data_IF_736359669483
#
_entry.id   IF_736359669483
#
_cell.length_a   1.000
_cell.length_b   1.000
_cell.length_c   1.000
_cell.angle_alpha   90.00
_cell.angle_beta   90.00
_cell.angle_gamma   90.00
#
_symmetry.space_group_name_H-M   'P 1'
#
loop_
_entity.id
_entity.type
_entity.pdbx_description
1 polymer ?
#
# COMPACT_ATOMS: atom_id res chain seq x y z
N UNK A 1 4.67 -3.81 2.45
CA UNK A 1 4.08 -2.41 2.38
C UNK A 1 4.58 -1.69 1.19
N UNK A 2 3.17 -1.09 0.73
CA UNK A 2 2.93 -0.42 -0.20
C UNK A 2 2.86 1.08 0.28
N UNK A 3 3.46 2.06 -1.16
CA UNK A 3 3.63 3.87 -0.65
C UNK A 3 2.22 4.20 -2.22
N UNK A 4 2.97 4.74 -3.54
CA UNK A 4 2.63 5.19 -4.13
C UNK A 4 2.16 3.68 -4.77
N UNK A 5 1.56 3.58 -5.54
CA UNK A 5 0.68 2.65 -6.46
C UNK A 5 -0.14 2.88 -7.62
N UNK A 6 0.64 3.53 -8.72
CA UNK A 6 -0.25 4.18 -9.83
C UNK A 6 0.83 3.75 -11.30
N UNK A 7 0.17 4.86 -12.43
CA UNK A 7 1.29 4.54 -13.60
C UNK A 7 2.10 5.74 -13.34
N UNK A 8 3.03 5.64 -13.05
CA UNK A 8 4.27 6.54 -12.39
C UNK A 8 5.08 7.40 -13.67
N UNK A 9 5.60 6.46 -14.63
CA UNK A 9 6.26 7.00 -15.68
C UNK A 9 5.14 8.03 -16.90
N UNK A 10 4.09 7.86 -16.45
CA UNK A 10 3.14 8.90 -17.09
C UNK A 10 2.16 10.00 -16.47
N UNK A 11 2.68 9.57 -15.20
CA UNK A 11 2.04 10.57 -14.44
C UNK A 11 2.89 12.31 -14.43
N UNK A 12 2.69 12.93 -13.46
CA UNK A 12 3.12 14.62 -13.65
C UNK A 12 4.54 14.75 -12.67
N UNK A 13 5.07 13.12 -12.31
CA UNK A 13 5.93 13.45 -11.42
C UNK A 13 6.95 11.85 -11.96
N UNK A 14 7.31 11.89 -12.85
CA UNK A 14 8.14 10.07 -13.39
C UNK A 14 9.11 10.37 -12.56
N UNK A 15 9.62 10.94 -11.91
CA UNK A 15 10.56 10.51 -11.13
C UNK A 15 10.31 10.13 -9.70
N UNK A 16 8.91 9.93 -9.34
CA UNK A 16 8.81 9.74 -7.93
C UNK A 16 9.12 8.06 -8.00
N UNK A 17 9.67 8.19 -6.70
CA UNK A 17 9.81 6.47 -6.35
C UNK A 17 8.52 5.82 -5.69
N UNK A 18 8.05 4.50 -6.78
CA UNK A 18 6.84 4.45 -6.74
C UNK A 18 6.98 2.88 -7.08
N UNK A 19 5.40 2.08 -7.16
CA UNK A 19 5.32 0.75 -7.94
C UNK A 19 4.10 0.94 -8.90
N UNK A 20 4.87 0.68 -10.05
CA UNK A 20 3.86 0.99 -11.76
C UNK A 20 2.75 0.17 -11.44
N UNK A 21 1.54 0.23 -11.51
CA UNK A 21 0.03 -0.53 -11.32
C UNK A 21 0.76 -1.79 -12.07
N UNK A 22 1.06 -2.02 -12.89
CA UNK A 22 1.23 -3.19 -13.85
C UNK A 22 2.13 -4.15 -12.87
N UNK A 23 3.19 -3.57 -12.20
CA UNK A 23 4.12 -4.72 -11.62
C UNK A 23 3.22 -4.48 -9.92
N UNK A 24 2.64 -4.21 -9.74
CA UNK A 24 1.90 -4.43 -8.21
C UNK A 24 0.63 -5.95 -8.33
N UNK A 25 -0.03 -5.69 -9.49
CA UNK A 25 -0.70 -6.96 -10.04
C UNK A 25 0.07 -7.80 -10.33
N UNK A 26 1.67 -7.76 -10.43
CA UNK A 26 2.65 -9.10 -10.58
C UNK A 26 2.78 -9.45 -9.42
N UNK A 27 2.98 -8.51 -8.13
CA UNK A 27 3.42 -8.78 -7.38
C UNK A 27 2.12 -9.76 -6.56
N UNK A 28 0.64 -8.99 -6.85
CA UNK A 28 -0.27 -9.82 -6.19
C UNK A 28 -0.54 -10.66 -6.85
N UNK A 29 -0.23 -11.69 -7.84
CA UNK A 29 -0.58 -12.80 -8.59
C UNK A 29 1.04 -13.78 -7.71
N UNK A 30 1.97 -13.21 -7.89
CA UNK A 30 3.14 -13.80 -7.03
C UNK A 30 2.87 -14.36 -5.43
N UNK A 31 2.39 -12.97 -4.72
CA UNK A 31 1.82 -13.65 -3.16
C UNK A 31 0.82 -14.33 -3.25
N UNK A 32 -0.72 -14.54 -3.69
CA UNK A 32 -1.46 -15.31 -4.21
C UNK A 32 -0.68 -16.72 -4.27
N UNK A 33 0.17 -17.02 -4.84
CA UNK A 33 0.56 -18.09 -5.48
C UNK A 33 1.64 -19.24 -4.45
N UNK A 34 2.10 -18.43 -3.25
CA UNK A 34 3.09 -18.81 -2.41
C UNK A 34 2.63 -18.36 -0.77
N UNK A 35 1.64 -17.29 -0.87
CA UNK A 35 1.48 -16.87 0.66
C UNK A 35 0.11 -16.99 1.00
N UNK A 36 -0.20 -17.00 2.42
CA UNK A 36 -1.84 -16.78 2.50
C UNK A 36 -1.71 -15.70 3.03
N UNK A 37 -2.92 -14.64 1.64
CA UNK A 37 -2.71 -12.95 2.28
C UNK A 37 -3.94 -12.85 3.58
N UNK A 38 -3.50 -12.53 4.69
CA UNK A 38 -4.77 -12.37 5.91
C UNK A 38 -4.98 -11.62 5.86
N UNK A 39 -5.74 -10.80 7.11
CA UNK A 39 -6.43 -9.46 7.76
C UNK A 39 -5.59 -9.18 8.69
N UNK A 40 -5.74 -7.94 9.15
CA UNK A 40 -5.45 -7.46 10.52
C UNK A 40 -5.90 -7.94 11.29
N UNK A 41 -6.98 -8.58 11.69
CA UNK A 41 -7.52 -8.93 12.33
C UNK A 41 -6.87 -10.27 12.79
N UNK A 42 -6.49 -11.16 11.74
CA UNK A 42 -5.64 -12.60 11.83
C UNK A 42 -4.69 -12.08 13.00
N UNK A 43 -3.70 -10.94 12.70
CA UNK A 43 -2.91 -10.39 13.28
C UNK A 43 -3.24 -9.99 14.60
N UNK A 44 -4.19 -9.34 14.75
CA UNK A 44 -4.60 -8.48 16.16
C UNK A 44 -5.14 -10.10 17.20
N UNK A 45 -5.73 -10.55 16.52
CA UNK A 45 -6.15 -12.07 17.51
C UNK A 45 -5.02 -13.11 17.65
N UNK A 46 -3.68 -13.11 17.17
CA UNK A 46 -2.73 -14.12 17.17
C UNK A 46 -2.03 -12.96 18.62
N UNK A 47 -1.90 -11.88 18.01
CA UNK A 47 -1.05 -10.80 20.00
C UNK A 47 -1.74 -10.88 20.86
N UNK A 48 -3.11 -10.56 20.89
CA UNK A 48 -3.54 -10.50 21.71
C UNK A 48 -4.51 -11.88 22.64
N UNK A 49 -5.31 -12.62 21.60
CA UNK A 49 -5.23 -13.95 22.03
C UNK A 49 -4.89 -14.61 22.03
N UNK A 50 -3.10 -15.51 21.51
CA UNK A 50 -2.29 -16.21 21.21
C UNK A 50 -3.45 -17.32 20.00
N UNK A 51 -3.90 -16.65 19.43
CA UNK A 51 -4.67 -17.29 18.18
C UNK A 51 -3.81 -17.75 17.22
N UNK A 52 -3.37 -18.85 16.58
CA UNK A 52 -2.97 -19.33 15.35
C UNK A 52 -2.90 -18.90 14.29
N UNK A 53 -2.22 -18.16 13.43
CA UNK A 53 -1.68 -17.76 12.07
C UNK A 53 -0.99 -18.93 11.06
N UNK A 54 -1.78 -18.87 10.20
CA UNK A 54 -1.27 -19.56 9.09
C UNK A 54 0.20 -19.51 8.96
N UNK A 55 0.75 -21.17 8.29
CA UNK A 55 2.07 -20.87 8.03
C UNK A 55 2.22 -19.93 6.56
N UNK A 56 3.70 -19.42 6.67
CA UNK A 56 3.80 -18.19 5.10
C UNK A 56 2.12 -17.55 5.00
N UNK A 57 1.66 -16.62 6.02
CA UNK A 57 1.04 -15.71 6.13
C UNK A 57 1.79 -14.52 5.29
N UNK A 58 0.91 -13.41 4.65
CA UNK A 58 1.24 -12.52 4.35
C UNK A 58 0.21 -11.09 4.44
N UNK A 59 0.55 -10.29 5.35
CA UNK A 59 -0.44 -9.23 5.62
C UNK A 59 0.21 -7.80 4.26
N UNK A 60 -1.09 -7.12 4.03
CA UNK A 60 -0.81 -6.23 3.15
C UNK A 60 -1.03 -4.78 3.68
N UNK A 61 0.14 -4.07 3.59
CA UNK A 61 -0.13 -3.17 4.09
C UNK A 61 0.43 -1.49 3.27
N UNK A 62 -0.62 -0.89 3.48
CA UNK A 62 -1.00 0.61 2.58
C UNK A 62 -0.32 2.00 3.54
N UNK A 63 0.32 2.62 3.35
CA UNK A 63 0.34 3.83 3.84
C UNK A 63 0.61 5.05 3.45
N UNK A 64 0.61 6.35 4.00
CA UNK A 64 0.27 7.87 3.80
C UNK A 64 -0.91 8.37 3.12
N UNK A 65 -2.08 7.27 2.65
CA UNK A 65 -3.04 7.36 2.57
C UNK A 65 -3.62 7.57 1.13
N UNK A 66 -2.57 7.98 0.35
CA UNK A 66 -2.49 8.25 -1.35
C UNK A 66 -4.19 8.31 -1.72
N UNK A 67 -4.97 9.25 -2.86
CA UNK A 67 -5.92 8.86 -3.50
C UNK A 67 -5.75 7.58 -4.53
N UNK A 68 -4.22 7.30 -5.34
CA UNK A 68 -3.39 6.14 -5.78
C UNK A 68 -4.32 5.32 -5.36
N UNK A 69 -4.09 5.06 -4.25
CA UNK A 69 -5.18 3.44 -3.14
C UNK A 69 -6.47 3.41 -3.57
N UNK A 70 -7.53 4.48 -3.42
CA UNK A 70 -8.93 4.15 -4.23
C UNK A 70 -8.33 4.33 -5.63
N UNK A 71 -7.74 4.89 -6.33
CA UNK A 71 -7.73 4.68 -7.67
C UNK A 71 -7.94 3.55 -8.32
N UNK A 72 -6.71 2.56 -7.77
CA UNK A 72 -5.49 1.74 -8.58
C UNK A 72 -5.59 0.45 -7.62
N UNK A 73 -5.30 0.63 -6.26
CA UNK A 73 -5.39 -0.56 -5.39
C UNK A 73 -6.13 -1.01 -4.83
N UNK A 74 -7.70 -0.52 -4.49
CA UNK A 74 -8.80 -0.64 -3.99
C UNK A 74 -9.28 -1.92 -5.29
N UNK A 75 -9.50 -0.89 -6.33
CA UNK A 75 -10.59 -2.22 -7.00
C UNK A 75 -9.65 -3.46 -7.58
N UNK A 76 -8.41 -3.28 -7.65
CA UNK A 76 -7.64 -4.63 -7.49
C UNK A 76 -7.91 -5.33 -6.80
N UNK A 77 -7.97 -4.73 -5.27
CA UNK A 77 -8.12 -6.08 -3.97
C UNK A 77 -9.22 -6.46 -4.40
N UNK A 78 -10.26 -5.88 -4.22
CA UNK A 78 -11.42 -5.96 -4.59
C UNK A 78 -12.06 -7.01 -5.50
N UNK A 79 -11.49 -6.89 -6.48
CA UNK A 79 -11.70 -7.65 -7.51
C UNK A 79 -11.12 -9.69 -7.52
N UNK A 80 -9.89 -9.25 -6.78
CA UNK A 80 -9.39 -10.77 -6.12
C UNK A 80 -10.05 -10.94 -4.75
N UNK A 81 -11.04 -10.80 -3.77
CA UNK A 81 -11.43 -10.66 -3.00
C UNK A 81 -10.14 -10.69 -1.17
N UNK A 82 -9.30 -9.81 -1.86
CA UNK A 82 -8.40 -9.17 -0.74
C UNK A 82 -8.51 -8.38 -0.10
N UNK A 83 -8.48 -7.87 1.52
CA UNK A 83 -8.31 -7.23 2.08
C UNK A 83 -6.64 -6.82 2.42
N UNK A 84 -6.47 -5.52 2.16
CA UNK A 84 -5.62 -4.13 2.73
C UNK A 84 -5.76 -3.69 3.73
N UNK A 85 -4.49 -3.32 4.42
CA UNK A 85 -4.39 -2.22 5.76
C UNK A 85 -4.21 -1.10 5.27
N UNK A 86 -4.97 -0.23 5.78
CA UNK A 86 -4.17 1.50 4.91
C UNK A 86 -4.03 1.99 6.52
N UNK A 87 -3.10 2.70 6.24
CA UNK A 87 -2.45 4.08 7.23
C UNK A 87 -2.29 5.18 6.82
N UNK A 88 -3.39 5.67 6.61
CA UNK A 88 -3.89 7.47 6.22
C UNK A 88 -3.45 8.24 7.80
N UNK A 89 -2.01 9.18 7.45
CA UNK A 89 -1.59 10.19 8.38
C UNK A 89 -2.94 11.26 8.47
N UNK A 90 -3.70 11.12 10.18
CA UNK A 90 -4.45 12.43 10.49
C UNK A 90 -4.47 13.83 9.99
N UNK A 91 -2.70 13.99 10.04
CA UNK A 91 -2.62 15.55 9.97
C UNK A 91 -2.76 15.80 8.34
N UNK A 92 -2.62 15.04 7.73
CA UNK A 92 -2.83 15.59 5.80
C UNK A 92 -3.73 15.50 5.67
N UNK A 93 -5.14 14.89 6.63
CA UNK A 93 -6.58 15.34 6.54
C UNK A 93 -6.93 16.18 6.83
N UNK A 94 -6.90 16.26 8.23
CA UNK A 94 -7.53 17.06 9.16
C UNK A 94 -7.14 18.40 9.10
N UNK A 95 -5.38 18.68 9.24
CA UNK A 95 -4.76 19.84 8.77
C UNK A 95 -4.59 20.38 7.27
N UNK A 96 -5.25 19.52 6.33
CA UNK A 96 -4.92 19.58 5.16
C UNK A 96 -3.26 20.28 5.17
N UNK A 97 -2.24 19.74 5.10
CA UNK A 97 -0.93 20.29 5.36
C UNK A 97 0.02 18.97 4.64
N UNK A 98 1.06 18.89 3.58
CA UNK A 98 1.31 18.47 3.31
C UNK A 98 2.75 17.96 4.35
N UNK A 99 2.98 17.08 4.45
CA UNK A 99 3.88 16.18 5.48
C UNK A 99 5.02 16.29 4.98
N UNK A 100 6.18 16.48 5.46
CA UNK A 100 7.87 16.63 5.66
C UNK A 100 8.14 15.39 4.52
N UNK A 101 7.73 14.10 4.71
CA UNK A 101 8.16 13.49 4.17
C UNK A 101 7.76 13.03 2.30
N UNK A 102 6.34 13.72 2.30
CA UNK A 102 5.96 13.97 0.64
C UNK A 102 6.89 15.42 0.14
N UNK A 103 6.92 16.05 1.30
CA UNK A 103 8.12 17.49 0.85
C UNK A 103 9.18 16.68 -0.06
N UNK A 104 9.93 15.62 0.76
CA UNK A 104 10.90 15.59 0.23
C UNK A 104 11.18 14.64 -0.92
N UNK A 105 9.88 13.52 -0.94
CA UNK A 105 9.89 12.80 -1.77
C UNK A 105 9.55 13.61 -3.60
N UNK A 106 8.70 14.93 -3.03
CA UNK A 106 8.93 15.77 -4.39
C UNK A 106 9.94 16.42 -4.67
N UNK A 107 10.99 16.78 -3.99
CA UNK A 107 12.48 17.32 -4.17
C UNK A 107 12.73 16.14 -4.79
N UNK A 108 13.41 15.13 -4.38
CA UNK A 108 13.87 14.05 -4.70
C UNK A 108 13.61 13.88 -6.05
N UNK A 109 12.33 13.94 -6.91
CA UNK A 109 12.21 13.41 -7.72
C UNK A 109 12.41 14.41 -9.05
N UNK A 110 12.56 15.23 -8.34
CA UNK A 110 13.67 16.68 -9.16
C UNK A 110 14.62 16.60 -10.14
N UNK A 111 15.70 15.46 -8.33
CA UNK A 111 16.71 15.94 -8.81
C UNK A 111 17.47 14.47 -9.28
N UNK A 112 17.49 14.82 -11.19
CA UNK A 112 18.33 13.53 -11.20
C UNK A 112 19.65 14.52 -11.97
#
# INVERSE_FOLDING_TARGET
MYHYVREIKESLYPGIKGLEFEKFKTQLDHLQSKYQIIQAEDVISSCLNGSSIPENSCLLTFDDGYKDHIKFVLPELKSRKIQGTFFPPAKAILDRELLGVNAIHFILERCR
#
